data_IF_501898751053
#
_entry.id   IF_501898751053
#
_cell.length_a   1.000
_cell.length_b   1.000
_cell.length_c   1.000
_cell.angle_alpha   90.00
_cell.angle_beta   90.00
_cell.angle_gamma   90.00
#
_symmetry.space_group_name_H-M   'P 1'
#
loop_
_entity.id
_entity.type
_entity.pdbx_description
1 polymer ?
#
# COMPACT_ATOMS: atom_id res chain seq x y z
N UNK A 1 -33.61 -15.90 -40.65
CA UNK A 1 -34.11 -14.67 -39.75
C UNK A 1 -33.84 -16.04 -38.36
N UNK A 2 -33.02 -15.81 -37.78
CA UNK A 2 -32.66 -16.62 -36.19
C UNK A 2 -32.64 -15.57 -35.36
N UNK A 3 -33.32 -15.55 -34.35
CA UNK A 3 -33.45 -14.82 -33.04
C UNK A 3 -32.20 -15.32 -31.67
N UNK A 4 -31.60 -14.58 -31.92
CA UNK A 4 -30.58 -14.55 -30.79
C UNK A 4 -30.77 -14.16 -29.93
N UNK A 5 -31.25 -14.89 -28.88
CA UNK A 5 -31.97 -14.23 -27.36
C UNK A 5 -30.68 -13.72 -27.01
N UNK A 6 -30.65 -12.69 -26.71
CA UNK A 6 -29.81 -11.48 -25.90
C UNK A 6 -30.13 -11.74 -24.30
N UNK A 7 -28.68 -13.06 -23.76
CA UNK A 7 -29.44 -13.08 -22.55
C UNK A 7 -28.49 -11.06 -21.71
N UNK A 8 -29.82 -10.14 -21.58
CA UNK A 8 -29.45 -9.04 -20.67
C UNK A 8 -28.71 -9.90 -19.32
N UNK A 9 -27.30 -9.73 -19.05
CA UNK A 9 -26.97 -9.87 -17.85
C UNK A 9 -27.15 -8.68 -16.83
N UNK A 10 -28.32 -9.02 -16.19
CA UNK A 10 -28.65 -8.24 -14.97
C UNK A 10 -27.29 -7.80 -14.45
N UNK A 11 -26.97 -6.32 -14.72
CA UNK A 11 -25.89 -5.62 -13.76
C UNK A 11 -26.30 -5.60 -12.28
N UNK A 12 -26.21 -6.12 -11.73
CA UNK A 12 -26.09 -6.00 -9.82
C UNK A 12 -25.88 -4.26 -10.01
N UNK A 13 -26.58 -3.49 -9.34
CA UNK A 13 -26.39 -1.98 -9.24
C UNK A 13 -25.62 -1.91 -7.98
N UNK A 14 -23.90 -1.18 -8.50
CA UNK A 14 -23.01 -0.44 -7.71
C UNK A 14 -23.59 -0.20 -5.94
N UNK A 15 -23.48 -0.62 -4.82
CA UNK A 15 -24.04 -0.48 -3.74
C UNK A 15 -24.29 1.10 -3.59
N UNK A 16 -25.44 1.48 -3.27
CA UNK A 16 -25.86 3.18 -2.87
C UNK A 16 -25.05 3.64 -1.51
N UNK A 17 -23.90 4.86 -2.73
CA UNK A 17 -23.65 5.70 -1.14
C UNK A 17 -23.91 5.25 0.16
N UNK A 18 -23.00 5.30 1.24
CA UNK A 18 -22.96 4.88 2.53
C UNK A 18 -22.54 6.30 3.25
N UNK A 19 -23.78 6.65 3.56
CA UNK A 19 -22.94 7.75 5.04
C UNK A 19 -21.25 7.66 5.28
N UNK A 20 -20.55 8.09 5.07
CA UNK A 20 -19.14 8.16 5.93
C UNK A 20 -19.32 8.70 7.06
N UNK A 21 -19.55 7.62 8.03
CA UNK A 21 -20.28 8.02 9.76
C UNK A 21 -18.57 8.29 10.15
N UNK A 22 -17.57 7.50 10.25
CA UNK A 22 -16.12 8.03 10.80
C UNK A 22 -15.99 8.94 10.14
N UNK A 23 -16.02 9.30 9.74
CA UNK A 23 -14.67 10.22 9.08
C UNK A 23 -15.77 12.02 9.37
N UNK A 24 -14.99 12.72 10.01
CA UNK A 24 -15.31 14.10 9.90
C UNK A 24 -14.45 15.10 10.17
N UNK A 25 -14.76 16.73 9.59
CA UNK A 25 -13.90 17.13 9.32
C UNK A 25 -12.52 16.75 8.37
N UNK A 26 -13.17 16.20 7.25
CA UNK A 26 -12.09 15.65 6.56
C UNK A 26 -11.52 17.11 5.31
N UNK A 27 -10.20 17.18 5.10
CA UNK A 27 -9.15 18.07 4.58
C UNK A 27 -8.59 17.18 3.99
N UNK A 28 -8.49 18.18 2.38
CA UNK A 28 -7.58 17.58 1.76
C UNK A 28 -5.79 18.84 1.54
N UNK A 29 -5.29 17.52 1.71
CA UNK A 29 -4.09 18.64 1.53
C UNK A 29 -2.92 18.48 0.91
N UNK A 30 -3.33 17.53 -0.92
CA UNK A 30 -2.63 17.76 -2.09
C UNK A 30 -3.61 18.38 -3.07
N UNK A 31 -3.17 18.46 -4.32
CA UNK A 31 -3.76 18.85 -5.64
C UNK A 31 -3.34 18.85 -6.47
N UNK A 32 -3.15 18.09 -7.26
CA UNK A 32 -3.13 17.88 -8.58
C UNK A 32 -2.02 16.81 -8.19
N UNK A 33 -1.46 16.21 -9.72
CA UNK A 33 -0.54 14.87 -9.90
C UNK A 33 -0.78 13.69 -9.30
N UNK A 34 0.03 13.03 -8.56
CA UNK A 34 -0.35 11.85 -8.32
C UNK A 34 0.28 11.20 -7.01
N UNK A 35 -0.74 11.39 -5.92
CA UNK A 35 -0.43 11.46 -4.28
C UNK A 35 -0.90 10.71 -3.85
N UNK A 36 -0.12 9.34 -2.83
CA UNK A 36 -0.38 8.26 -2.92
C UNK A 36 0.27 7.79 -1.23
N UNK A 37 0.20 6.91 -0.42
CA UNK A 37 1.08 6.34 0.59
C UNK A 37 1.43 7.58 1.32
N UNK A 38 0.54 8.14 1.94
CA UNK A 38 0.97 9.12 3.14
C UNK A 38 1.12 8.49 4.66
N UNK A 39 1.94 8.13 5.19
CA UNK A 39 2.28 8.03 6.71
C UNK A 39 3.08 9.05 7.19
N UNK A 40 2.51 8.99 9.01
CA UNK A 40 2.53 9.72 9.66
C UNK A 40 3.96 9.63 10.96
N UNK A 41 4.75 10.58 10.52
CA UNK A 41 5.86 10.42 12.27
C UNK A 41 5.13 9.83 13.58
N UNK A 42 6.09 9.48 14.22
CA UNK A 42 5.41 8.97 15.87
C UNK A 42 4.62 10.23 16.35
N UNK A 43 5.04 11.34 16.40
CA UNK A 43 4.80 12.43 17.04
C UNK A 43 3.15 13.06 16.05
N UNK A 44 2.96 12.34 14.74
CA UNK A 44 1.95 13.14 14.09
C UNK A 44 1.87 14.49 13.78
N UNK A 45 3.23 15.24 13.81
CA UNK A 45 3.63 16.49 12.58
C UNK A 45 3.88 16.18 11.44
N UNK A 46 4.59 15.24 11.03
CA UNK A 46 4.50 15.20 9.46
C UNK A 46 3.78 14.05 9.08
N UNK A 47 3.70 14.26 7.91
CA UNK A 47 3.35 12.99 6.81
C UNK A 47 4.86 12.83 6.19
N UNK A 48 5.49 11.72 5.44
CA UNK A 48 5.52 11.04 4.27
C UNK A 48 4.81 10.42 3.34
N UNK A 49 5.11 11.10 1.91
CA UNK A 49 4.68 10.38 0.96
C UNK A 49 5.08 10.37 -0.41
N UNK A 50 4.56 9.48 -0.84
CA UNK A 50 5.26 9.54 -2.99
C UNK A 50 4.22 10.31 -3.82
N UNK A 51 4.89 11.20 -4.35
CA UNK A 51 3.96 12.31 -5.26
C UNK A 51 4.72 11.83 -6.66
N UNK A 52 3.88 11.77 -7.65
CA UNK A 52 4.19 12.44 -9.12
C UNK A 52 4.09 13.79 -9.69
N UNK A 53 5.31 14.57 -9.58
CA UNK A 53 4.83 15.96 -10.14
C UNK A 53 5.63 16.17 -11.55
N UNK A 54 5.20 17.46 -12.32
CA UNK A 54 5.73 17.43 -13.71
C UNK A 54 7.45 17.35 -13.62
N UNK A 55 8.02 18.32 -12.96
CA UNK A 55 9.16 18.28 -12.57
C UNK A 55 9.78 16.83 -12.56
N UNK A 56 9.23 16.08 -12.27
CA UNK A 56 10.28 14.81 -12.01
C UNK A 56 9.77 13.19 -13.23
N UNK A 57 10.81 12.55 -13.36
CA UNK A 57 10.31 11.83 -14.27
C UNK A 57 9.48 10.50 -13.73
N UNK A 58 9.00 10.36 -12.44
CA UNK A 58 8.24 9.24 -11.95
C UNK A 58 8.02 10.32 -10.32
N UNK A 59 7.18 9.38 -9.51
CA UNK A 59 7.45 9.28 -8.21
C UNK A 59 8.29 9.87 -7.02
N UNK A 60 8.09 11.11 -6.33
CA UNK A 60 9.11 11.01 -5.73
C UNK A 60 8.82 11.34 -4.17
N UNK A 61 9.64 10.94 -3.28
CA UNK A 61 9.04 11.24 -1.78
C UNK A 61 9.60 12.66 -1.12
N UNK A 62 8.61 12.32 -0.60
CA UNK A 62 8.01 14.15 0.34
C UNK A 62 7.65 14.29 1.49
N UNK A 63 8.23 14.98 1.96
CA UNK A 63 7.27 15.58 3.42
C UNK A 63 6.77 16.77 3.30
N UNK A 64 5.65 16.43 4.35
CA UNK A 64 4.51 17.57 4.61
C UNK A 64 4.41 17.99 6.15
N UNK A 65 3.96 18.90 6.50
CA UNK A 65 3.03 19.31 7.91
C UNK A 65 1.36 18.84 7.36
N UNK A 66 0.90 18.57 8.43
CA UNK A 66 -0.74 18.24 8.71
C UNK A 66 -1.75 19.51 8.17
N UNK A 67 -1.29 20.64 8.01
CA UNK A 67 -1.72 21.60 7.54
C UNK A 67 -1.50 21.18 5.77
N UNK A 68 -0.89 19.91 5.46
CA UNK A 68 -0.29 20.62 3.69
C UNK A 68 0.57 21.44 3.60
N UNK A 69 1.26 22.24 4.42
CA UNK A 69 2.44 23.09 4.37
C UNK A 69 3.64 22.62 4.18
N UNK A 70 5.03 23.14 3.91
CA UNK A 70 6.17 22.84 4.03
C UNK A 70 6.51 21.31 3.57
N UNK A 71 6.21 21.40 2.30
CA UNK A 71 6.57 20.36 1.07
C UNK A 71 8.11 20.06 1.18
N UNK A 72 8.72 19.01 1.27
CA UNK A 72 9.77 19.07 1.45
C UNK A 72 10.41 17.91 0.13
N UNK A 73 11.32 17.25 -0.53
CA UNK A 73 11.61 16.58 -1.45
C UNK A 73 13.17 15.81 -0.47
N UNK A 74 12.55 14.48 0.01
CA UNK A 74 13.56 13.95 0.11
C UNK A 74 14.36 12.35 -0.63
N UNK A 75 13.83 12.21 -1.79
CA UNK A 75 14.68 11.37 -2.69
C UNK A 75 15.76 12.31 -3.42
N UNK A 76 16.20 11.39 -4.92
CA UNK A 76 16.96 12.53 -5.37
C UNK A 76 16.64 13.18 -6.77
N UNK A 77 14.91 13.01 -7.07
CA UNK A 77 14.60 13.79 -7.79
C UNK A 77 14.68 12.85 -9.52
N UNK A 78 15.40 11.70 -9.07
CA UNK A 78 15.70 11.13 -10.27
C UNK A 78 15.04 9.33 -9.93
N UNK A 79 14.59 8.73 -10.92
CA UNK A 79 14.30 7.26 -10.86
C UNK A 79 12.71 7.52 -10.59
N UNK A 80 12.09 6.33 -10.37
CA UNK A 80 10.49 6.32 -9.56
C UNK A 80 11.10 5.80 -7.50
N UNK A 81 10.46 6.31 -6.95
CA UNK A 81 10.23 6.43 -5.53
C UNK A 81 9.07 5.88 -4.85
N UNK A 82 9.23 4.72 -3.93
CA UNK A 82 7.78 4.15 -3.38
C UNK A 82 7.60 3.91 -2.02
N UNK A 83 6.75 4.15 -1.05
CA UNK A 83 6.67 3.45 0.06
C UNK A 83 7.48 3.60 1.09
N UNK A 84 7.45 5.33 1.24
CA UNK A 84 8.01 5.70 2.11
C UNK A 84 7.87 5.86 3.85
N UNK A 85 8.99 5.71 4.79
CA UNK A 85 8.11 5.29 6.32
C UNK A 85 9.56 6.15 7.09
N UNK A 86 8.50 6.72 8.40
CA UNK A 86 10.05 7.24 9.38
C UNK A 86 10.60 6.12 10.26
N UNK A 87 11.70 6.36 11.31
CA UNK A 87 11.91 5.63 11.50
C UNK A 87 11.25 6.18 13.17
N UNK A 88 10.95 5.48 14.41
CA UNK A 88 10.22 5.90 15.28
C UNK A 88 10.93 6.59 16.37
N UNK A 89 12.24 7.10 16.10
CA UNK A 89 12.96 8.24 16.18
C UNK A 89 13.43 9.45 15.64
N UNK A 90 12.20 9.30 14.81
CA UNK A 90 12.37 10.50 13.72
C UNK A 90 13.42 11.09 12.95
N UNK A 91 14.51 9.88 12.83
CA UNK A 91 15.62 10.37 12.65
C UNK A 91 15.87 10.44 11.05
N UNK A 92 15.40 9.02 10.25
CA UNK A 92 15.33 8.60 8.79
C UNK A 92 13.86 8.72 8.52
N UNK A 93 13.96 9.24 7.05
CA UNK A 93 13.63 8.24 6.03
C UNK A 93 13.61 7.23 5.21
N UNK A 94 12.97 5.82 5.18
CA UNK A 94 13.32 5.01 4.38
C UNK A 94 12.63 5.12 3.36
N UNK A 95 12.82 4.38 2.31
CA UNK A 95 12.04 4.58 0.76
C UNK A 95 12.60 3.77 -0.12
N UNK A 96 11.84 3.14 -1.11
CA UNK A 96 12.63 2.19 -2.02
C UNK A 96 12.30 3.58 -3.41
N UNK A 97 13.94 3.30 -4.40
CA UNK A 97 13.78 4.04 -5.54
C UNK A 97 14.94 3.02 -6.57
N UNK A 98 14.40 3.68 -7.85
CA UNK A 98 15.50 2.59 -8.96
C UNK A 98 16.45 3.82 -9.22
N UNK A 99 16.83 4.98 -8.93
CA UNK A 99 17.60 5.98 -9.03
C UNK A 99 19.25 5.72 -9.75
N UNK A 100 19.28 4.69 -8.44
CA UNK A 100 21.36 3.70 -9.16
C UNK A 100 20.78 2.98 -10.15
N UNK A 101 19.78 2.49 -10.63
CA UNK A 101 19.69 1.69 -11.88
C UNK A 101 19.29 2.06 -13.04
N UNK A 102 18.17 2.84 -13.07
CA UNK A 102 16.99 3.81 -13.58
C UNK A 102 17.33 4.97 -13.04
N UNK A 103 17.54 6.22 -13.96
CA UNK A 103 17.04 7.87 -13.57
C UNK A 103 16.05 7.76 -13.52
N UNK A 104 15.53 7.49 -14.79
CA UNK A 104 14.07 8.26 -16.22
C UNK A 104 13.03 7.51 -15.67
N UNK A 105 12.07 7.48 -16.32
CA UNK A 105 10.65 6.62 -15.91
C UNK A 105 10.71 5.58 -16.27
N UNK A 106 9.82 4.80 -15.23
CA UNK A 106 9.63 3.50 -15.76
C UNK A 106 9.07 3.33 -16.82
N UNK A 107 8.82 2.33 -17.63
CA UNK A 107 8.35 1.70 -19.18
C UNK A 107 7.35 1.49 -18.42
N UNK A 108 6.06 2.02 -19.70
CA UNK A 108 4.95 2.09 -19.71
C UNK A 108 4.49 0.65 -19.09
N UNK A 109 3.64 0.06 -18.70
CA UNK A 109 2.99 -1.48 -18.47
C UNK A 109 2.30 -1.76 -19.82
N UNK A 110 2.69 -3.17 -20.64
CA UNK A 110 1.59 -3.76 -21.76
C UNK A 110 0.51 -3.88 -20.94
N UNK A 111 -0.46 -3.59 -21.01
CA UNK A 111 -1.99 -4.32 -20.49
C UNK A 111 -2.73 -5.40 -21.92
N UNK A 112 -2.12 -5.99 -22.97
CA UNK A 112 -2.01 -7.39 -23.32
C UNK A 112 -2.86 -8.38 -22.65
N UNK A 113 -1.65 -8.26 -21.18
CA UNK A 113 -2.37 -9.69 -20.55
C UNK A 113 -3.15 -9.02 -19.08
N UNK A 114 -4.05 -8.03 -19.64
CA UNK A 114 -4.69 -7.11 -18.75
C UNK A 114 -4.18 -6.41 -17.49
N UNK A 115 -5.35 -6.20 -16.69
CA UNK A 115 -4.47 -5.65 -15.22
C UNK A 115 -3.74 -6.66 -15.00
N UNK A 116 -2.40 -5.81 -14.60
CA UNK A 116 -1.11 -6.45 -14.22
C UNK A 116 -0.56 -5.10 -13.59
N UNK A 117 0.38 -5.72 -12.30
CA UNK A 117 1.33 -4.55 -11.41
C UNK A 117 2.42 -5.09 -11.71
N UNK A 118 3.59 -4.08 -12.26
CA UNK A 118 5.09 -4.28 -12.59
C UNK A 118 5.52 -4.88 -11.04
N UNK A 119 6.54 -5.95 -10.81
CA UNK A 119 7.41 -5.88 -9.80
C UNK A 119 8.87 -5.67 -9.61
N UNK A 120 8.85 -3.78 -10.20
CA UNK A 120 9.71 -3.86 -10.81
C UNK A 120 11.35 -3.69 -10.35
N UNK A 121 11.87 -4.69 -10.54
CA UNK A 121 13.47 -5.56 -10.16
C UNK A 121 14.61 -4.50 -9.78
N UNK A 122 14.73 -2.87 -10.34
CA UNK A 122 15.32 -1.81 -10.33
C UNK A 122 15.24 -1.61 -8.48
N UNK A 123 14.00 -1.85 -8.34
CA UNK A 123 14.09 -0.80 -6.69
C UNK A 123 15.38 -2.02 -5.94
N UNK A 124 15.48 -0.52 -5.16
CA UNK A 124 16.84 -0.71 -3.79
C UNK A 124 15.79 -0.24 -2.35
N UNK A 125 16.23 -0.73 -1.10
CA UNK A 125 15.77 0.73 0.13
C UNK A 125 16.95 1.04 0.00
N UNK A 126 16.59 2.18 0.62
CA UNK A 126 17.47 3.39 0.91
C UNK A 126 17.10 4.37 2.27
N UNK A 127 17.73 5.04 2.71
CA UNK A 127 17.23 6.04 4.02
C UNK A 127 17.95 7.24 3.65
N UNK A 128 16.99 8.48 4.16
CA UNK A 128 17.95 10.08 4.20
C UNK A 128 17.96 10.32 5.78
N UNK A 129 18.23 11.59 6.45
CA UNK A 129 17.55 11.72 7.27
C UNK A 129 16.80 12.88 7.35
N UNK A 130 16.19 12.48 8.25
CA UNK A 130 14.60 13.65 8.08
C UNK A 130 14.58 14.64 8.05
N UNK A 131 15.40 15.35 8.67
CA UNK A 131 16.04 16.61 8.49
C UNK A 131 16.35 17.35 6.98
N UNK A 132 16.96 16.12 6.12
CA UNK A 132 17.46 16.40 5.02
C UNK A 132 19.24 16.23 5.08
N UNK A 133 19.38 15.35 4.00
CA UNK A 133 20.83 15.15 4.12
C UNK A 133 21.23 13.96 2.63
N UNK A 134 22.14 13.34 3.10
CA UNK A 134 22.90 12.75 1.73
C UNK A 134 21.92 10.86 2.18
N UNK A 135 21.16 10.45 0.98
CA UNK A 135 20.63 9.32 0.61
C UNK A 135 21.72 8.30 0.81
N UNK A 136 20.93 7.18 1.89
CA UNK A 136 22.28 5.90 1.99
C UNK A 136 21.71 4.26 1.50
N UNK A 137 22.42 3.33 0.86
CA UNK A 137 22.03 2.70 0.96
C UNK A 137 21.70 1.70 1.88
N UNK A 138 20.69 0.89 2.36
CA UNK A 138 20.54 -0.10 3.40
C UNK A 138 20.15 -1.10 3.06
N UNK A 139 19.49 -2.15 1.39
CA UNK A 139 19.25 -3.27 0.84
C UNK A 139 19.18 -3.07 0.06
N UNK A 140 20.37 -3.98 -0.99
CA UNK A 140 20.53 -3.74 -2.40
C UNK A 140 20.54 -5.43 -2.97
N UNK A 141 19.31 -6.04 -3.37
CA UNK A 141 19.81 -7.52 -3.96
C UNK A 141 18.87 -7.50 -5.19
N UNK A 142 19.68 -8.62 -5.95
CA UNK A 142 18.48 -8.33 -7.09
C UNK A 142 17.12 -8.63 -7.55
N UNK A 143 16.30 -7.97 -8.21
CA UNK A 143 14.93 -8.10 -7.93
C UNK A 143 14.33 -6.87 -7.28
N UNK A 144 12.94 -7.01 -6.96
CA UNK A 144 12.05 -6.00 -6.70
C UNK A 144 12.32 -5.93 -4.75
N UNK A 145 12.54 -4.56 -3.78
CA UNK A 145 12.61 -4.11 -3.12
C UNK A 145 11.48 -3.25 -2.50
N UNK A 146 11.01 -3.22 -1.68
CA UNK A 146 9.79 -2.34 -1.89
C UNK A 146 8.73 -2.54 0.05
N UNK A 147 7.92 -1.55 -0.12
CA UNK A 147 6.80 -1.71 0.75
C UNK A 147 7.30 -1.86 2.04
N UNK A 148 8.34 -0.76 2.36
CA UNK A 148 8.83 -1.21 3.68
C UNK A 148 8.28 -0.48 4.96
N UNK A 149 8.22 -1.00 5.85
CA UNK A 149 7.52 -0.19 7.21
C UNK A 149 8.45 -0.76 8.38
N UNK A 150 8.38 0.05 9.65
CA UNK A 150 9.16 0.57 10.89
C UNK A 150 8.70 -0.02 11.88
N UNK A 151 8.92 -1.21 12.54
CA UNK A 151 8.50 -1.21 13.82
C UNK A 151 8.51 -0.31 14.77
N UNK A 152 7.80 0.34 15.12
CA UNK A 152 7.31 1.11 16.25
C UNK A 152 8.28 1.11 17.54
N UNK A 153 8.73 0.16 17.81
CA UNK A 153 9.57 -0.25 19.32
C UNK A 153 11.04 0.05 18.36
N UNK A 154 11.73 0.45 17.23
CA UNK A 154 12.85 0.75 16.57
C UNK A 154 13.35 -0.07 16.34
N UNK A 155 13.29 -1.80 16.56
CA UNK A 155 13.67 -2.98 16.63
C UNK A 155 14.17 -3.78 15.10
N UNK A 156 13.33 -3.27 14.41
CA UNK A 156 13.02 -4.23 12.95
C UNK A 156 12.09 -3.15 12.26
N UNK A 157 12.43 -4.15 11.00
CA UNK A 157 11.62 -3.77 9.94
C UNK A 157 11.01 -4.66 9.07
N UNK A 158 9.84 -4.68 8.26
CA UNK A 158 9.50 -5.57 7.38
C UNK A 158 9.40 -5.23 6.00
N UNK A 159 10.00 -5.88 4.99
CA UNK A 159 9.22 -5.24 3.80
C UNK A 159 9.09 -6.51 2.57
N UNK A 160 8.83 -6.48 0.97
CA UNK A 160 8.74 -7.00 0.00
C UNK A 160 9.32 -7.34 -0.65
N UNK A 161 10.29 -8.38 -1.20
CA UNK A 161 11.16 -8.94 -2.25
C UNK A 161 10.85 -10.08 -2.74
N UNK A 162 11.40 -10.24 -4.29
CA UNK A 162 11.46 -11.44 -4.68
C UNK A 162 12.65 -12.17 -4.80
N UNK A 163 14.22 -11.97 -5.10
CA UNK A 163 15.11 -12.34 -4.99
C UNK A 163 15.24 -13.57 -4.88
N UNK A 164 14.20 -14.45 -3.72
CA UNK A 164 14.31 -16.01 -3.93
C UNK A 164 13.11 -16.63 -5.19
N UNK A 165 13.02 -15.86 -5.83
CA UNK A 165 12.04 -16.42 -7.02
C UNK A 165 10.16 -16.68 -6.65
N UNK A 166 10.07 -15.84 -5.36
CA UNK A 166 8.66 -15.36 -5.02
C UNK A 166 8.31 -14.19 -4.46
N UNK A 167 7.32 -13.90 -4.17
CA UNK A 167 7.45 -12.30 -3.53
C UNK A 167 7.00 -12.73 -2.48
N UNK A 168 7.82 -12.54 -1.44
CA UNK A 168 8.11 -13.05 0.36
C UNK A 168 8.22 -11.60 0.90
N UNK A 169 7.60 -12.04 2.27
CA UNK A 169 7.62 -10.85 3.32
C UNK A 169 8.94 -11.06 4.16
N UNK A 170 9.77 -10.16 4.41
CA UNK A 170 10.58 -10.48 4.93
C UNK A 170 10.91 -9.54 6.22
N UNK A 171 12.02 -9.88 7.44
CA UNK A 171 12.11 -8.83 8.06
C UNK A 171 13.65 -8.64 8.54
N UNK A 172 13.85 -7.74 8.92
CA UNK A 172 15.32 -6.98 9.30
C UNK A 172 15.66 -6.00 10.11
N UNK A 173 16.56 -6.26 10.81
CA UNK A 173 17.24 -4.92 11.89
C UNK A 173 16.82 -3.89 10.53
N UNK A 174 17.62 -2.58 11.32
CA UNK A 174 17.22 -1.35 10.35
C UNK A 174 17.96 -0.95 9.47
N UNK A 175 19.10 -1.59 10.05
CA UNK A 175 20.65 -1.33 8.83
C UNK A 175 20.56 -2.32 7.56
N UNK A 176 19.73 -3.40 7.39
CA UNK A 176 18.82 -4.14 6.62
C UNK A 176 19.74 -5.32 6.91
N UNK A 177 20.68 -5.74 8.08
CA UNK A 177 21.22 -6.88 8.51
C UNK A 177 20.31 -7.89 8.93
N UNK A 178 20.81 -9.15 9.20
CA UNK A 178 19.91 -10.32 9.76
C UNK A 178 18.39 -10.27 8.90
N UNK A 179 18.53 -10.63 7.68
CA UNK A 179 17.12 -10.69 6.93
C UNK A 179 16.83 -12.15 6.87
N UNK A 180 15.30 -11.90 7.20
CA UNK A 180 14.51 -13.44 7.41
C UNK A 180 13.20 -13.61 6.63
N UNK A 181 13.24 -14.40 6.26
CA UNK A 181 11.91 -14.72 5.27
C UNK A 181 10.51 -15.06 6.14
N UNK A 182 9.83 -14.24 6.23
CA UNK A 182 8.14 -14.45 7.34
C UNK A 182 7.57 -14.92 6.61
N UNK A 183 6.85 -14.90 5.02
CA UNK A 183 6.16 -15.56 4.32
C UNK A 183 6.09 -15.68 2.70
N UNK A 184 6.46 -16.81 2.57
CA UNK A 184 7.24 -17.65 1.13
C UNK A 184 6.72 -18.29 0.80
N UNK A 185 5.07 -18.50 0.88
CA UNK A 185 4.26 -19.24 0.32
C UNK A 185 3.76 -19.13 -1.15
N UNK A 186 3.66 -19.43 -2.47
CA UNK A 186 3.54 -19.20 -3.70
C UNK A 186 2.33 -18.01 -3.80
N UNK A 187 2.61 -16.98 -4.39
CA UNK A 187 1.94 -15.89 -4.68
C UNK A 187 2.39 -14.12 -3.82
N UNK A 188 1.56 -13.59 -4.29
CA UNK A 188 1.64 -11.67 -4.20
C UNK A 188 1.53 -11.78 -2.61
N UNK A 189 2.80 -12.05 -2.21
CA UNK A 189 2.54 -11.47 -0.45
C UNK A 189 3.39 -9.98 -0.49
N UNK A 190 2.42 -9.20 -0.01
CA UNK A 190 3.37 -7.96 0.26
C UNK A 190 2.50 -7.05 1.15
N UNK A 191 3.18 -5.45 1.02
CA UNK A 191 2.66 -4.62 2.04
C UNK A 191 2.33 -4.75 3.58
N UNK A 192 3.74 -5.45 3.65
CA UNK A 192 3.13 -5.66 5.24
C UNK A 192 3.32 -4.17 6.25
N UNK A 193 2.26 -4.04 6.98
CA UNK A 193 2.13 -2.86 7.92
C UNK A 193 2.40 -3.50 9.55
N UNK A 194 2.69 -2.89 10.50
CA UNK A 194 3.53 -3.48 11.70
C UNK A 194 2.59 -2.84 12.88
N UNK A 195 2.42 -3.29 13.62
CA UNK A 195 1.16 -2.90 14.85
C UNK A 195 1.49 -1.71 15.13
N UNK A 196 1.36 -0.47 16.20
CA UNK A 196 1.56 0.52 16.94
C UNK A 196 2.56 -0.73 18.41
N UNK A 197 1.90 -1.53 18.97
CA UNK A 197 2.59 -2.17 19.91
C UNK A 197 3.85 -2.90 19.29
N UNK A 198 3.98 -3.33 17.96
CA UNK A 198 5.44 -3.67 18.12
C UNK A 198 5.23 -5.78 17.37
N UNK A 199 3.99 -6.44 17.57
CA UNK A 199 3.41 -7.40 18.22
C UNK A 199 3.03 -8.49 16.49
N UNK A 200 2.39 -7.54 16.05
CA UNK A 200 1.38 -8.27 14.94
C UNK A 200 2.00 -7.52 13.36
N UNK A 201 1.65 -7.96 12.22
CA UNK A 201 1.79 -7.90 11.22
C UNK A 201 0.73 -7.98 10.63
N UNK A 202 -0.16 -7.00 9.50
CA UNK A 202 -0.82 -7.41 9.04
C UNK A 202 -0.40 -7.05 7.65
N UNK A 203 -0.97 -7.82 6.36
CA UNK A 203 -0.34 -7.66 4.68
C UNK A 203 -1.92 -8.51 4.08
N UNK A 204 -0.87 -7.99 2.46
CA UNK A 204 -1.89 -8.57 1.86
C UNK A 204 -1.24 -9.77 0.99
N UNK A 205 -2.20 -10.83 0.42
CA UNK A 205 -1.75 -11.92 0.40
C UNK A 205 -2.56 -12.46 -1.19
N UNK A 206 -2.44 -12.61 -2.60
CA UNK A 206 -2.73 -13.40 -3.53
C UNK A 206 -3.50 -14.31 -3.15
N UNK A 207 -4.49 -15.18 -3.56
CA UNK A 207 -5.38 -15.93 -3.79
C UNK A 207 -5.02 -16.76 -4.81
N UNK A 208 -4.19 -18.14 -4.40
CA UNK A 208 -3.72 -19.18 -5.78
C UNK A 208 -4.93 -20.42 -5.38
N UNK A 209 -5.78 -20.77 -6.25
CA UNK A 209 -7.05 -21.14 -6.20
C UNK A 209 -6.24 -23.23 -6.19
N UNK A 210 -5.60 -23.02 -7.05
CA UNK A 210 -4.86 -24.47 -7.75
C UNK A 210 -3.96 -24.30 -8.71
N UNK A 211 -3.57 -25.34 -9.98
CA UNK A 211 -2.46 -25.76 -10.81
C UNK A 211 -2.23 -24.24 -11.86
N UNK A 212 -3.23 -24.06 -13.11
CA UNK A 212 -3.77 -22.76 -13.19
C UNK A 212 -3.67 -21.40 -12.88
N UNK A 213 -3.82 -20.90 -11.60
CA UNK A 213 -3.35 -19.75 -10.82
C UNK A 213 -2.01 -19.79 -10.75
N UNK A 214 -1.63 -20.88 -9.62
CA UNK A 214 -0.04 -20.64 -9.84
C UNK A 214 0.69 -20.67 -10.95
N UNK A 215 0.63 -21.31 -12.34
CA UNK A 215 1.22 -21.41 -13.17
C UNK A 215 0.81 -19.90 -13.44
N UNK A 216 0.32 -19.43 -14.10
CA UNK A 216 -0.11 -17.86 -14.90
C UNK A 216 0.90 -16.92 -13.58
N UNK A 217 0.94 -17.04 -12.32
CA UNK A 217 1.69 -16.44 -11.52
C UNK A 217 2.80 -16.56 -11.81
N UNK A 218 3.68 -17.58 -11.84
CA UNK A 218 4.96 -18.13 -11.76
C UNK A 218 5.12 -17.83 -13.54
N UNK A 219 4.56 -17.57 -14.23
CA UNK A 219 4.77 -16.80 -15.47
C UNK A 219 4.54 -15.31 -16.01
N UNK A 220 4.16 -14.78 -15.26
CA UNK A 220 4.02 -12.94 -15.17
C UNK A 220 5.07 -13.06 -14.18
N UNK A 221 5.47 -13.30 -13.09
CA UNK A 221 6.34 -13.26 -12.15
C UNK A 221 7.69 -12.79 -13.06
N UNK A 222 7.86 -14.32 -13.65
CA UNK A 222 8.91 -14.09 -15.16
C UNK A 222 9.71 -12.78 -15.86
N UNK A 223 8.43 -11.78 -15.72
CA UNK A 223 8.91 -11.41 -16.77
C UNK A 223 8.19 -9.75 -15.86
N UNK A 224 8.53 -10.14 -14.19
CA UNK A 224 8.29 -8.98 -13.64
C UNK A 224 7.59 -8.36 -12.88
N UNK A 225 6.31 -9.60 -13.68
CA UNK A 225 4.70 -8.65 -13.36
C UNK A 225 3.68 -9.59 -12.24
N UNK A 226 2.75 -9.05 -11.96
CA UNK A 226 1.79 -9.92 -10.78
C UNK A 226 0.12 -9.57 -11.19
N UNK A 227 -1.08 -10.43 -11.21
CA UNK A 227 -2.28 -9.93 -11.40
C UNK A 227 -2.74 -9.65 -9.85
N UNK A 228 -2.93 -8.34 -9.75
CA UNK A 228 -3.51 -7.90 -8.27
C UNK A 228 -4.86 -8.15 -7.73
N UNK A 229 -5.86 -8.95 -8.77
CA UNK A 229 -7.22 -9.02 -8.60
C UNK A 229 -7.47 -9.67 -7.91
N UNK A 230 -7.26 -10.58 -7.28
CA UNK A 230 -7.83 -11.62 -6.47
C UNK A 230 -6.78 -11.65 -5.15
N UNK A 231 -6.92 -10.46 -4.07
CA UNK A 231 -6.13 -10.76 -2.86
C UNK A 231 -6.37 -10.27 -1.28
N UNK A 232 -5.67 -11.06 -0.80
CA UNK A 232 -6.97 -11.16 1.09
C UNK A 232 -6.26 -10.33 1.84
N UNK A 233 -6.70 -9.96 3.45
CA UNK A 233 -5.90 -9.54 3.95
C UNK A 233 -5.80 -10.49 5.48
N UNK A 234 -4.25 -9.99 5.37
CA UNK A 234 -3.55 -11.66 6.81
C UNK A 234 -3.30 -10.92 7.75
N UNK A 235 -3.20 -11.10 9.00
CA UNK A 235 -2.10 -11.16 9.88
C UNK A 235 -1.79 -12.37 10.47
N UNK A 236 -0.33 -11.65 10.71
CA UNK A 236 0.92 -12.85 11.69
C UNK A 236 1.05 -11.86 13.11
N UNK A 237 1.98 -12.74 13.97
CA UNK A 237 2.96 -12.17 15.05
C UNK A 237 4.25 -11.74 14.53
N UNK A 238 4.58 -10.48 14.87
CA UNK A 238 5.60 -10.33 14.29
C UNK A 238 6.81 -10.78 14.08
N UNK A 239 7.17 -12.31 14.52
CA UNK A 239 8.20 -13.49 13.95
C UNK A 239 7.77 -14.33 13.29
N UNK A 240 6.45 -13.65 12.10
CA UNK A 240 5.87 -14.66 11.35
C UNK A 240 5.11 -15.89 11.85
N UNK A 241 5.07 -16.54 12.83
CA UNK A 241 4.48 -17.40 13.70
C UNK A 241 2.65 -16.79 13.21
N UNK A 242 1.66 -17.77 13.67
CA UNK A 242 0.29 -17.93 13.59
C UNK A 242 -0.15 -17.17 12.58
N UNK A 243 -0.04 -17.19 11.55
CA UNK A 243 -0.37 -16.65 10.09
C UNK A 243 -1.91 -16.94 9.84
N UNK A 244 -2.63 -16.23 10.05
CA UNK A 244 -3.99 -16.58 9.23
C UNK A 244 -4.47 -15.47 8.05
N UNK A 245 -5.36 -15.97 7.42
CA UNK A 245 -6.97 -15.11 6.60
C UNK A 245 -7.37 -14.50 7.91
N UNK A 246 -7.62 -13.05 7.55
CA UNK A 246 -8.81 -12.71 8.22
C UNK A 246 -10.03 -12.48 7.06
N UNK A 247 -9.83 -11.89 5.74
CA UNK A 247 -10.91 -11.40 4.58
C UNK A 247 -10.64 -12.48 3.80
N UNK A 248 -12.24 -12.98 3.12
CA UNK A 248 -12.58 -13.82 2.21
C UNK A 248 -13.39 -13.30 1.41
N UNK A 249 -13.82 -12.62 0.44
CA UNK A 249 -14.43 -11.08 0.12
C UNK A 249 -14.44 -11.20 -1.19
N UNK A 250 -12.96 -12.44 -1.94
CA UNK A 250 -13.17 -12.94 -3.69
C UNK A 250 -13.02 -11.67 -4.77
N UNK A 251 -12.63 -10.19 -4.23
CA UNK A 251 -12.12 -9.57 -4.62
C UNK A 251 -10.36 -8.88 -4.47
N UNK A 252 -10.03 -7.91 -4.57
CA UNK A 252 -8.82 -7.29 -4.41
C UNK A 252 -9.12 -6.58 -3.19
N UNK A 253 -8.26 -6.94 -2.09
CA UNK A 253 -7.96 -6.59 -0.59
C UNK A 253 -6.47 -6.34 -0.58
N UNK A 254 -6.17 -4.57 0.06
CA UNK A 254 -5.17 -4.30 0.17
C UNK A 254 -4.99 -3.14 0.74
N UNK A 255 -3.21 -2.64 0.80
CA UNK A 255 -2.82 -1.54 1.91
C UNK A 255 -3.50 -1.59 3.42
N UNK A 256 -3.63 -3.18 4.14
CA UNK A 256 -3.88 -2.88 5.34
C UNK A 256 -3.03 -2.23 6.37
N UNK A 257 -3.77 -1.49 7.57
CA UNK A 257 -3.47 -0.98 8.64
C UNK A 257 -3.96 -1.58 10.07
N UNK A 258 -3.13 -1.75 11.32
CA UNK A 258 -3.81 -1.61 12.54
C UNK A 258 -4.43 -1.05 13.02
N UNK A 259 -5.87 -0.94 13.53
CA UNK A 259 -5.75 0.02 14.08
C UNK A 259 -5.75 0.43 15.48
N UNK A 260 -5.03 1.03 16.03
CA UNK A 260 -4.56 1.50 17.77
C UNK A 260 -4.88 0.89 18.72
N UNK A 261 -6.46 0.32 18.47
CA UNK A 261 -6.56 -0.45 19.94
C UNK A 261 -6.19 -2.14 19.50
N UNK A 262 -5.64 -2.38 18.65
CA UNK A 262 -5.33 -3.90 18.16
C UNK A 262 -6.18 -4.98 17.98
N UNK A 263 -7.54 -4.37 17.79
CA UNK A 263 -8.59 -4.88 17.59
C UNK A 263 -8.91 -5.12 16.13
N UNK A 264 -8.77 -4.27 15.69
CA UNK A 264 -9.30 -3.83 14.33
C UNK A 264 -8.57 -3.50 12.98
N UNK A 265 -8.60 -3.83 11.71
CA UNK A 265 -8.23 -4.00 10.69
C UNK A 265 -8.46 -2.51 9.71
N UNK A 266 -8.07 -1.61 9.09
CA UNK A 266 -9.03 -0.64 8.15
C UNK A 266 -7.84 -1.27 6.85
N UNK A 267 -8.09 -1.56 5.61
CA UNK A 267 -7.52 -1.41 4.45
C UNK A 267 -8.73 -1.12 3.58
N UNK A 268 -7.93 -1.09 2.05
CA UNK A 268 -8.83 -0.95 0.62
C UNK A 268 -9.16 -2.40 0.30
N UNK A 269 -10.55 -2.18 -0.54
CA UNK A 269 -10.96 -3.09 -1.16
C UNK A 269 -12.27 -2.45 -1.99
N UNK A 270 -12.27 -3.72 -3.23
CA UNK A 270 -13.53 -3.79 -4.36
C UNK A 270 -14.64 -4.70 -3.80
N UNK A 271 -14.62 -4.66 -2.82
CA UNK A 271 -15.38 -5.68 -2.02
C UNK A 271 -17.40 -5.65 -2.85
N UNK A 272 -17.35 -4.18 -2.56
CA UNK A 272 -18.41 -3.50 -3.62
C UNK A 272 -18.86 -3.67 -4.57
N UNK A 273 -17.51 -3.13 -5.59
CA UNK A 273 -17.80 -3.70 -6.61
C UNK A 273 -16.49 -4.56 -7.45
N UNK A 274 -16.65 -5.97 -6.98
CA UNK A 274 -15.79 -6.67 -7.49
C UNK A 274 -15.16 -6.74 -9.44
N UNK A 275 -16.44 -6.15 -9.89
CA UNK A 275 -16.04 -6.38 -11.39
C UNK A 275 -15.69 -5.19 -11.72
N UNK A 276 -15.68 -3.99 -11.51
CA UNK A 276 -14.58 -2.51 -11.58
C UNK A 276 -13.79 -1.93 -10.52
N UNK A 277 -13.71 -0.65 -10.76
CA UNK A 277 -12.51 0.01 -10.04
C UNK A 277 -12.68 1.16 -9.20
N UNK A 278 -13.89 0.59 -8.60
CA UNK A 278 -14.72 1.37 -7.46
C UNK A 278 -13.57 0.52 -5.99
N UNK A 279 -12.56 1.20 -5.24
CA UNK A 279 -12.17 1.11 -3.75
C UNK A 279 -12.68 2.01 -2.89
N UNK A 280 -12.80 1.35 -1.96
CA UNK A 280 -13.45 1.82 -0.41
C UNK A 280 -12.44 1.74 0.40
N UNK A 281 -12.43 2.53 1.45
CA UNK A 281 -12.01 1.81 2.34
C UNK A 281 -13.24 0.76 4.15
N UNK A 282 -12.38 -0.04 4.16
CA UNK A 282 -13.54 -1.41 5.58
C UNK A 282 -12.63 -1.42 6.30
N UNK A 283 -13.38 -1.57 7.30
CA UNK A 283 -12.78 -1.85 8.84
C UNK A 283 -13.39 -3.26 9.40
N UNK A 284 -12.73 -4.13 9.75
CA UNK A 284 -12.73 -5.24 10.10
C UNK A 284 -12.27 -5.90 11.32
N UNK A 285 -12.91 -6.37 12.51
CA UNK A 285 -12.22 -7.34 13.51
C UNK A 285 -10.81 -7.95 13.07
N UNK A 286 -9.87 -7.69 13.54
CA UNK A 286 -8.93 -8.93 13.76
C UNK A 286 -8.90 -10.15 12.96
N UNK A 287 -10.44 -10.44 13.72
CA UNK A 287 -10.77 -12.27 14.12
C UNK A 287 -11.71 -12.19 12.36
N UNK A 288 -11.85 -11.44 11.45
CA UNK A 288 -12.67 -11.38 10.24
C UNK A 288 -13.85 -11.20 10.33
N UNK A 289 -14.70 -10.80 11.98
CA UNK A 289 -15.82 -10.06 12.00
C UNK A 289 -16.38 -8.67 12.01
N UNK A 290 -17.95 -8.10 11.56
CA UNK A 290 -17.85 -7.37 11.90
C UNK A 290 -17.35 -5.93 10.85
N UNK A 291 -17.11 -6.93 9.72
CA UNK A 291 -16.98 -6.14 8.34
C UNK A 291 -17.93 -4.65 8.08
N UNK A 292 -17.42 -3.16 8.18
CA UNK A 292 -17.89 -2.24 8.21
C UNK A 292 -17.60 -1.46 7.10
N UNK A 293 -18.26 -0.88 6.13
CA UNK A 293 -17.83 -0.35 4.64
C UNK A 293 -17.42 1.54 5.46
N UNK A 294 -16.34 1.62 5.61
CA UNK A 294 -16.04 3.28 5.92
C UNK A 294 -16.32 4.57 4.77
N UNK A 295 -15.71 4.03 3.39
CA UNK A 295 -15.92 5.32 2.81
C UNK A 295 -16.91 5.07 2.05
N UNK A 296 -17.50 5.68 0.86
CA UNK A 296 -18.23 5.29 -0.06
C UNK A 296 -18.00 5.91 -1.34
N UNK A 297 -17.01 6.98 -1.64
CA UNK A 297 -16.93 7.56 -3.05
C UNK A 297 -16.12 7.29 -3.93
N UNK A 298 -16.64 7.52 -5.43
CA UNK A 298 -16.53 7.64 -7.11
C UNK A 298 -14.95 7.02 -6.54
N UNK A 299 -14.78 6.06 -7.63
CA UNK A 299 -13.13 5.85 -8.05
C UNK A 299 -12.24 4.67 -7.37
N UNK A 300 -12.04 6.14 -6.21
CA UNK A 300 -10.23 5.11 -5.37
C UNK A 300 -10.74 5.35 -4.02
N UNK A 301 -10.35 5.43 -3.23
CA UNK A 301 -10.24 5.57 -1.53
C UNK A 301 -8.92 4.31 -1.20
N UNK A 302 -7.75 4.46 -0.56
CA UNK A 302 -7.16 3.65 -0.35
C UNK A 302 -5.86 3.72 0.62
N UNK A 303 -4.97 3.55 0.66
CA UNK A 303 -3.68 3.34 1.55
C UNK A 303 -3.88 4.37 3.40
N UNK A 304 -4.13 3.75 3.58
CA UNK A 304 -5.11 4.03 5.35
C UNK A 304 -4.03 4.13 6.44
N UNK A 305 -3.58 5.20 7.15
CA UNK A 305 -3.19 5.16 8.37
C UNK A 305 -3.58 5.73 9.07
N UNK A 306 -3.93 5.23 10.77
CA UNK A 306 -4.56 5.91 11.97
C UNK A 306 -3.29 6.78 12.29
N UNK A 307 -3.11 7.82 13.15
CA UNK A 307 -2.71 8.09 14.48
C UNK A 307 -2.67 7.22 15.30
N UNK A 308 -1.11 7.17 16.43
CA UNK A 308 -1.25 6.11 17.58
C UNK A 308 -2.37 6.52 18.81
N UNK A 309 -2.69 7.65 18.47
CA UNK A 309 -3.69 7.31 19.41
C UNK A 309 -5.15 7.48 18.85
N UNK A 310 -5.80 7.11 17.65
CA UNK A 310 -6.94 6.85 16.94
C UNK A 310 -7.70 8.13 16.54
N UNK A 311 -7.00 8.38 16.41
CA UNK A 311 -8.25 10.16 16.73
C UNK A 311 -7.93 10.58 14.71
N UNK A 312 -7.45 10.40 14.28
CA UNK A 312 -7.34 10.66 13.07
C UNK A 312 -7.00 9.28 11.98
N UNK A 313 -7.06 9.78 10.75
CA UNK A 313 -7.10 8.75 9.84
C UNK A 313 -6.59 9.88 8.51
N UNK A 314 -4.83 9.38 7.81
CA UNK A 314 -4.43 9.82 6.79
C UNK A 314 -5.24 8.62 5.13
N UNK A 315 -5.60 8.97 4.74
CA UNK A 315 -5.70 8.19 2.95
C UNK A 315 -5.80 9.39 2.33
N UNK A 316 -5.90 7.85 0.60
CA UNK A 316 -5.38 8.21 -0.50
C UNK A 316 -7.17 8.18 -0.85
N UNK A 317 -7.34 9.33 -1.49
CA UNK A 317 -8.68 9.27 -2.30
C UNK A 317 -8.55 10.43 -3.50
N UNK A 318 -9.82 9.75 -4.86
CA UNK A 318 -9.81 10.76 -5.86
C UNK A 318 -11.01 11.08 -5.79
N UNK A 319 -11.70 11.24 -4.59
CA UNK A 319 -13.15 12.79 -4.41
C UNK A 319 -12.31 14.08 -4.47
N UNK A 320 -12.67 14.65 -5.18
CA UNK A 320 -12.78 16.07 -5.74
C UNK A 320 -11.57 16.48 -7.40
N UNK A 321 -10.55 15.08 -7.48
CA UNK A 321 -9.98 15.34 -8.57
C UNK A 321 -10.81 15.80 -9.64
N UNK A 322 -9.72 16.78 -10.57
CA UNK A 322 -10.31 17.61 -11.76
C UNK A 322 -10.46 16.42 -13.20
N UNK A 323 -9.42 15.03 -12.71
CA UNK A 323 -9.35 14.63 -14.18
C UNK A 323 -9.44 13.39 -13.53
N UNK A 324 -9.59 12.24 -14.30
CA UNK A 324 -9.83 10.56 -13.96
C UNK A 324 -8.39 9.94 -13.23
N UNK A 325 -8.28 9.43 -12.09
CA UNK A 325 -7.32 8.85 -11.76
C UNK A 325 -6.07 10.25 -10.81
N UNK A 326 -6.95 11.45 -10.62
CA UNK A 326 -6.27 12.09 -9.67
C UNK A 326 -6.27 11.60 -8.17
N UNK A 327 -5.31 11.31 -7.92
CA UNK A 327 -5.22 11.01 -6.46
C UNK A 327 -4.71 12.22 -5.51
N UNK A 328 -5.12 12.24 -4.77
CA UNK A 328 -4.84 13.24 -3.23
C UNK A 328 -4.65 13.02 -1.94
N UNK A 329 -4.43 13.68 -1.30
CA UNK A 329 -3.91 13.12 0.59
C UNK A 329 -4.84 13.85 0.95
N UNK A 330 -5.61 12.92 1.84
CA UNK A 330 -6.91 13.65 2.57
C UNK A 330 -6.56 12.99 4.10
N UNK A 331 -6.62 13.93 5.24
CA UNK A 331 -6.63 13.51 6.65
C UNK A 331 -8.34 14.19 6.94
N UNK A 332 -9.04 13.21 8.02
CA UNK A 332 -10.20 13.01 8.71
C UNK A 332 -9.53 12.90 10.45
N UNK A 333 -10.86 13.65 10.87
CA UNK A 333 -11.13 12.89 12.44
C UNK A 333 -12.02 11.69 12.73
N UNK A 334 -11.34 10.72 13.27
CA UNK A 334 -11.99 9.51 13.07
C UNK A 334 -12.79 9.63 14.84
N UNK A 335 -14.32 9.24 14.07
CA UNK A 335 -15.04 8.54 15.16
C UNK A 335 -15.65 6.80 15.17
N UNK A 336 -15.45 6.32 16.38
CA UNK A 336 -15.77 4.97 16.45
C UNK A 336 -17.00 5.13 16.25
#
# INVERSE_FOLDING_TARGET
MLIVAAFLALQTPAQAPVAETHLKNIRQLTFGGQNAEAYFNRDCTLLTYQTRQPEFPDEQIFTMKLDGSDKKLHSTGKGRCTCSYFSPDGKWIYFSSTHERNEGPQKKLDFSKGYVWMVNPDFALYRTPAKGGPITPVIKKPGYIAETTIAPNGKFMTFTGNWEGNINIYRSDLDGKNIKTLVDEPGYNGGPFISWDSKKIVYRRSVISGEADLKEYRELLKEDLVRPSKMEIWIMDADGRNKRQVTKLGGASFAPFLHPDGKRIIFASNYADPKGREFDLYLINIDGTNLVRVTSMPDFDGFPMFTRDGKKLVFASNRNGKVRGETNLFIADWVD
#
